data_IF_842739488145
#
_entry.id   IF_842739488145
#
_cell.length_a   1.000
_cell.length_b   1.000
_cell.length_c   1.000
_cell.angle_alpha   90.00
_cell.angle_beta   90.00
_cell.angle_gamma   90.00
#
_symmetry.space_group_name_H-M   'P 1'
#
loop_
_entity.id
_entity.type
_entity.pdbx_description
1 polymer ?
#
# COMPACT_ATOMS: atom_id res chain seq x y z
N UNK A 1 62.24 -1.54 -5.48
CA UNK A 1 61.51 -0.95 -6.32
C UNK A 1 60.07 -1.43 -6.60
N UNK A 2 58.96 -0.88 -5.42
CA UNK A 2 57.94 -0.85 -5.98
C UNK A 2 56.75 -0.51 -6.69
N UNK A 3 56.56 -1.06 -8.02
CA UNK A 3 55.40 -0.33 -9.10
C UNK A 3 54.31 -0.18 -8.49
N UNK A 4 54.02 1.31 -9.02
CA UNK A 4 53.26 2.03 -7.88
C UNK A 4 51.81 3.01 -9.44
N UNK A 5 51.93 1.90 -10.47
CA UNK A 5 51.35 2.61 -11.70
C UNK A 5 50.12 2.19 -12.13
N UNK A 6 49.46 1.25 -11.33
CA UNK A 6 47.99 0.46 -11.14
C UNK A 6 46.74 0.92 -10.71
N UNK A 7 46.60 2.43 -10.03
CA UNK A 7 45.61 2.72 -9.26
C UNK A 7 44.92 4.13 -9.69
N UNK A 8 45.16 5.03 -10.93
CA UNK A 8 44.75 6.20 -11.17
C UNK A 8 44.04 6.73 -12.39
N UNK A 9 43.84 5.10 -13.44
CA UNK A 9 43.51 5.41 -14.77
C UNK A 9 42.00 5.19 -15.10
N UNK A 10 41.46 4.31 -13.57
CA UNK A 10 39.86 4.10 -13.45
C UNK A 10 38.39 5.51 -13.73
N UNK A 11 39.85 6.59 -13.76
CA UNK A 11 38.59 7.89 -13.09
C UNK A 11 38.71 8.88 -14.30
N UNK A 12 39.43 8.49 -15.64
CA UNK A 12 39.26 9.53 -16.52
C UNK A 12 38.58 8.83 -17.94
N UNK A 13 38.10 8.35 -18.10
CA UNK A 13 37.26 8.15 -19.93
C UNK A 13 36.20 7.61 -19.31
N UNK A 14 35.12 8.72 -20.06
CA UNK A 14 33.73 8.60 -20.29
C UNK A 14 32.98 9.94 -19.64
N UNK A 15 33.47 11.02 -19.29
CA UNK A 15 32.76 12.18 -19.59
C UNK A 15 32.65 12.99 -20.87
N UNK A 16 31.57 12.32 -21.95
CA UNK A 16 31.20 12.27 -23.19
C UNK A 16 30.10 11.76 -23.08
N UNK A 17 29.01 11.65 -23.15
CA UNK A 17 27.68 11.11 -24.14
C UNK A 17 26.79 10.73 -22.94
N UNK A 18 25.69 11.75 -22.33
CA UNK A 18 24.33 11.41 -22.82
C UNK A 18 23.30 12.74 -21.70
N UNK A 19 23.42 14.34 -22.55
CA UNK A 19 22.50 14.95 -22.07
C UNK A 19 20.87 14.23 -22.81
N UNK A 20 20.56 13.20 -22.10
CA UNK A 20 19.58 12.85 -22.83
C UNK A 20 18.65 13.29 -21.03
N UNK A 21 18.10 14.65 -21.16
CA UNK A 21 16.29 14.87 -20.25
C UNK A 21 15.55 14.25 -21.45
N UNK A 22 15.30 13.27 -21.11
CA UNK A 22 14.52 12.51 -22.50
C UNK A 22 13.33 13.24 -21.76
N UNK A 23 12.10 13.60 -22.84
CA UNK A 23 11.05 13.81 -22.27
C UNK A 23 9.92 12.34 -21.56
N UNK A 24 9.46 12.46 -20.73
CA UNK A 24 8.54 11.61 -20.13
C UNK A 24 7.54 11.48 -21.09
N UNK A 25 7.34 10.75 -22.36
CA UNK A 25 6.74 10.54 -23.62
C UNK A 25 5.82 9.42 -22.70
N UNK A 26 4.57 9.57 -22.76
CA UNK A 26 3.77 8.56 -21.74
C UNK A 26 3.24 7.23 -23.29
N UNK A 27 4.05 6.38 -22.73
CA UNK A 27 3.94 5.45 -23.41
C UNK A 27 2.13 4.67 -23.17
N UNK A 28 1.96 4.49 -24.94
CA UNK A 28 1.06 3.77 -24.72
C UNK A 28 0.94 2.77 -24.67
N UNK A 29 -0.80 2.24 -23.77
CA UNK A 29 -0.84 0.63 -23.51
C UNK A 29 -0.18 -0.28 -24.80
N UNK A 30 -0.50 0.25 -25.81
CA UNK A 30 -0.09 -1.13 -27.32
C UNK A 30 0.95 -0.68 -26.73
N UNK A 31 2.35 0.38 -26.89
CA UNK A 31 3.56 0.25 -26.99
C UNK A 31 4.01 -0.58 -25.90
N UNK A 32 3.38 -0.30 -24.79
CA UNK A 32 4.07 -1.37 -23.43
C UNK A 32 3.77 -2.51 -23.89
N UNK A 33 2.50 -2.85 -24.54
CA UNK A 33 2.10 -4.37 -24.59
C UNK A 33 2.95 -5.07 -25.87
N UNK A 34 3.64 -4.25 -27.04
CA UNK A 34 4.50 -4.84 -28.05
C UNK A 34 5.39 -4.78 -27.04
N UNK A 35 6.43 -4.43 -26.18
CA UNK A 35 7.55 -4.76 -25.65
C UNK A 35 7.40 -5.63 -24.46
N UNK A 36 5.77 -6.29 -23.89
CA UNK A 36 6.24 -6.84 -22.82
C UNK A 36 5.83 -8.55 -23.15
N UNK A 37 6.34 -9.23 -22.37
CA UNK A 37 6.39 -10.59 -22.66
C UNK A 37 5.53 -11.19 -22.77
N UNK A 38 4.94 -12.12 -23.75
CA UNK A 38 3.97 -13.13 -24.14
C UNK A 38 2.95 -13.29 -23.18
N UNK A 39 3.33 -13.87 -22.18
CA UNK A 39 2.67 -14.33 -20.77
C UNK A 39 2.77 -13.42 -19.92
N UNK A 40 2.86 -12.25 -19.89
CA UNK A 40 2.76 -11.04 -19.01
C UNK A 40 1.23 -10.79 -18.92
N UNK A 41 1.44 -10.44 -17.45
CA UNK A 41 0.04 -9.61 -16.31
C UNK A 41 -0.56 -8.74 -17.48
N UNK A 42 0.36 -7.31 -18.34
CA UNK A 42 -0.56 -6.81 -19.10
C UNK A 42 -1.32 -7.42 -20.06
N UNK A 43 -0.55 -8.35 -21.15
CA UNK A 43 -0.87 -8.87 -21.90
C UNK A 43 -2.00 -9.55 -21.80
N UNK A 44 -2.01 -9.95 -20.67
CA UNK A 44 -3.88 -11.05 -19.85
C UNK A 44 -4.46 -9.84 -20.06
N UNK A 45 -4.50 -9.14 -18.95
CA UNK A 45 -5.31 -7.65 -18.69
C UNK A 45 -6.21 -7.16 -20.30
N UNK A 46 -5.15 -6.89 -21.12
CA UNK A 46 -5.28 -6.25 -22.61
C UNK A 46 -6.19 -7.60 -23.07
N UNK A 47 -5.51 -8.22 -23.39
CA UNK A 47 -6.45 -9.59 -24.30
C UNK A 47 -7.95 -9.85 -23.78
N UNK A 48 -7.82 -9.76 -22.22
CA UNK A 48 -8.80 -10.34 -21.53
C UNK A 48 -9.87 -8.64 -21.61
N UNK A 49 -9.27 -7.65 -21.93
CA UNK A 49 -9.95 -6.26 -22.17
C UNK A 49 -10.78 -5.95 -20.91
N UNK A 50 -9.95 -6.25 -19.35
CA UNK A 50 -10.29 -5.60 -18.12
C UNK A 50 -9.04 -5.61 -17.36
N UNK A 51 -9.07 -5.04 -16.99
CA UNK A 51 -8.16 -4.95 -15.59
C UNK A 51 -8.61 -5.53 -14.20
N UNK A 52 -8.31 -6.85 -13.50
CA UNK A 52 -8.60 -7.33 -12.15
C UNK A 52 -8.08 -6.83 -10.72
N UNK A 53 -8.64 -5.56 -10.40
CA UNK A 53 -7.99 -4.76 -8.99
C UNK A 53 -8.67 -5.43 -7.87
N UNK A 54 -7.91 -6.01 -6.94
CA UNK A 54 -8.07 -6.54 -5.39
C UNK A 54 -8.19 -5.46 -5.00
N UNK A 55 -8.84 -4.84 -4.23
CA UNK A 55 -9.80 -3.82 -2.90
C UNK A 55 -10.51 -4.27 -1.95
N UNK A 56 -10.61 -3.51 -1.44
CA UNK A 56 -11.59 -3.84 0.01
C UNK A 56 -12.61 -2.73 -0.25
N UNK A 57 -13.89 -2.43 0.95
CA UNK A 57 -14.71 -2.23 1.31
C UNK A 57 -14.70 -1.30 2.07
N UNK A 58 -14.19 -0.98 3.45
CA UNK A 58 -14.56 -0.86 4.70
C UNK A 58 -13.43 -0.22 5.01
N UNK A 59 -12.75 0.79 4.38
CA UNK A 59 -11.64 1.64 4.87
C UNK A 59 -11.87 3.30 4.26
N UNK A 60 -12.60 3.90 4.98
CA UNK A 60 -12.41 5.62 4.14
C UNK A 60 -11.26 6.25 4.50
N UNK A 61 -10.79 6.90 3.96
CA UNK A 61 -11.25 7.46 2.39
C UNK A 61 -11.03 6.75 1.24
N UNK A 62 -9.95 5.39 1.42
CA UNK A 62 -9.33 4.51 0.36
C UNK A 62 -10.08 3.88 -0.21
N UNK A 63 -10.82 3.03 0.40
CA UNK A 63 -12.28 2.30 -0.34
C UNK A 63 -13.08 1.75 0.77
N UNK A 64 -14.14 2.23 0.00
CA UNK A 64 -15.23 1.61 0.96
C UNK A 64 -16.82 1.85 0.50
N UNK A 65 -18.22 1.78 0.64
CA UNK A 65 -19.40 1.61 -0.45
C UNK A 65 -19.51 3.05 0.89
N UNK A 66 -20.38 3.56 -0.34
CA UNK A 66 -21.27 4.85 0.35
C UNK A 66 -22.32 4.70 0.51
N UNK A 67 -23.30 5.45 0.52
CA UNK A 67 -24.77 5.49 1.31
C UNK A 67 -25.97 4.63 -0.21
N UNK A 68 -25.26 4.79 -1.43
CA UNK A 68 -25.66 3.81 -2.14
C UNK A 68 -25.40 2.39 -2.23
N UNK A 69 -24.55 2.45 -1.98
CA UNK A 69 -23.58 0.93 -1.81
C UNK A 69 -22.78 0.55 -2.41
N UNK A 70 -22.87 1.83 -3.61
CA UNK A 70 -21.44 1.83 -4.59
C UNK A 70 -20.26 1.87 -3.62
N UNK A 71 -18.99 1.50 -4.69
CA UNK A 71 -17.62 1.30 -4.00
C UNK A 71 -17.12 2.34 -4.58
N UNK A 72 -16.83 3.16 -3.57
CA UNK A 72 -15.65 4.39 -4.00
C UNK A 72 -14.44 4.84 -2.99
N UNK A 73 -13.59 6.04 -3.54
CA UNK A 73 -12.60 6.25 -2.96
C UNK A 73 -11.62 6.48 -3.16
N UNK A 74 -10.23 6.74 -2.75
CA UNK A 74 -8.84 7.10 -3.21
C UNK A 74 -8.83 5.89 -4.34
N UNK A 75 -8.49 4.36 -4.08
CA UNK A 75 -7.70 3.09 -4.43
C UNK A 75 -8.78 3.10 -5.87
N UNK A 76 -10.27 3.32 -5.07
CA UNK A 76 -11.27 2.87 -6.55
C UNK A 76 -10.93 4.09 -7.72
N UNK A 77 -10.67 5.29 -7.40
CA UNK A 77 -10.74 6.05 -8.70
C UNK A 77 -9.51 5.66 -9.08
N UNK A 78 -8.09 5.39 -8.37
CA UNK A 78 -7.28 5.12 -8.85
C UNK A 78 -6.67 3.74 -9.67
N UNK A 79 -7.92 2.50 -9.54
CA UNK A 79 -8.41 1.34 -10.08
C UNK A 79 -8.86 2.26 -11.89
N UNK A 80 -10.08 2.90 -11.56
CA UNK A 80 -10.28 3.36 -13.11
C UNK A 80 -9.38 4.09 -13.67
N UNK A 81 -8.81 5.39 -13.09
CA UNK A 81 -7.63 5.83 -14.26
C UNK A 81 -6.65 5.05 -14.75
N UNK A 82 -6.22 3.76 -13.87
CA UNK A 82 -5.42 2.83 -14.33
C UNK A 82 -6.39 2.22 -15.77
N UNK A 83 -7.57 1.63 -16.00
CA UNK A 83 -8.27 1.03 -16.61
C UNK A 83 -8.64 2.35 -17.81
N UNK A 84 -8.47 3.32 -17.48
CA UNK A 84 -8.75 4.50 -18.53
C UNK A 84 -7.47 4.45 -19.37
N UNK A 85 -5.86 4.52 -18.52
CA UNK A 85 -5.12 4.61 -19.32
C UNK A 85 -4.65 3.40 -20.47
N UNK A 86 -5.16 1.96 -19.74
CA UNK A 86 -5.29 0.68 -20.70
C UNK A 86 -5.98 0.33 -21.47
N UNK A 87 -6.99 1.33 -21.51
CA UNK A 87 -8.35 0.55 -22.66
C UNK A 87 -9.01 1.84 -23.28
N UNK A 88 -8.54 2.94 -22.72
CA UNK A 88 -9.30 4.10 -23.07
C UNK A 88 -11.14 4.61 -22.47
N UNK A 89 -11.25 3.68 -21.49
CA UNK A 89 -12.27 3.61 -20.78
C UNK A 89 -12.34 2.94 -19.11
N UNK A 90 -12.78 3.92 -18.20
CA UNK A 90 -12.79 3.63 -16.58
C UNK A 90 -13.98 2.88 -16.54
N UNK A 91 -14.22 2.22 -17.29
CA UNK A 91 -15.67 0.88 -16.77
C UNK A 91 -14.51 -0.08 -16.85
N UNK A 92 -13.51 -0.68 -17.48
CA UNK A 92 -13.09 -1.57 -17.97
C UNK A 92 -12.23 -2.18 -16.34
N UNK A 93 -12.75 -1.81 -15.13
CA UNK A 93 -11.71 -2.49 -14.08
C UNK A 93 -13.24 -3.48 -13.52
N UNK A 94 -12.60 -4.60 -12.89
CA UNK A 94 -13.28 -5.58 -11.98
C UNK A 94 -12.71 -5.54 -11.08
N UNK A 95 -13.20 -4.65 -9.75
CA UNK A 95 -12.54 -4.76 -8.30
C UNK A 95 -13.29 -5.93 -7.59
N UNK A 96 -12.32 -6.78 -7.34
CA UNK A 96 -12.49 -8.31 -6.09
C UNK A 96 -12.28 -7.99 -4.57
N UNK A 97 -13.29 -8.18 -3.93
CA UNK A 97 -12.74 -7.81 -2.53
C UNK A 97 -12.53 -8.83 -1.86
N UNK A 98 -11.19 -8.61 -0.98
CA UNK A 98 -10.13 -9.01 -0.46
C UNK A 98 -9.90 -8.63 0.54
N UNK A 99 -9.96 -9.91 1.75
CA UNK A 99 -9.11 -8.80 3.29
C UNK A 99 -7.59 -8.76 3.27
N UNK A 100 -7.63 -7.71 3.70
CA UNK A 100 -5.83 -7.38 3.96
C UNK A 100 -4.92 -8.14 4.08
N UNK A 101 -5.05 -9.72 4.47
CA UNK A 101 -4.31 -10.67 4.64
C UNK A 101 -4.19 -11.48 3.50
N UNK A 102 -4.92 -11.25 2.27
CA UNK A 102 -5.19 -11.69 1.24
C UNK A 102 -4.24 -11.19 0.01
N UNK A 103 -4.21 -9.99 0.14
CA UNK A 103 -3.48 -8.97 -0.88
C UNK A 103 -2.50 -9.59 -1.79
N UNK A 104 -1.43 -10.79 -0.81
CA UNK A 104 -0.04 -10.80 -1.38
C UNK A 104 -0.53 -12.45 -1.96
N UNK A 105 -1.25 -13.23 -1.03
CA UNK A 105 -1.97 -14.45 -1.96
C UNK A 105 -2.60 -14.10 -3.22
N UNK A 106 -3.35 -13.51 -3.44
CA UNK A 106 -4.29 -13.04 -4.25
C UNK A 106 -3.41 -12.74 -5.68
N UNK A 107 -2.43 -11.74 -5.35
CA UNK A 107 -1.74 -11.39 -6.66
C UNK A 107 -1.03 -12.01 -6.96
N UNK A 108 -0.26 -13.38 -6.12
CA UNK A 108 0.78 -14.32 -6.53
C UNK A 108 0.05 -15.84 -6.89
N UNK A 109 -1.14 -15.67 -7.03
CA UNK A 109 -2.22 -16.74 -7.43
C UNK A 109 -2.50 -16.62 -8.33
N UNK A 110 -2.42 -15.01 -9.28
CA UNK A 110 -3.46 -14.22 -10.36
C UNK A 110 -4.74 -14.33 -9.80
N UNK A 111 -5.53 -14.44 -8.86
CA UNK A 111 -6.55 -13.69 -8.50
C UNK A 111 -7.31 -12.70 -8.95
N UNK A 112 -5.98 -12.13 -8.91
CA UNK A 112 -6.24 -10.66 -9.62
C UNK A 112 -4.84 -10.17 -10.25
N UNK A 113 -4.99 -9.22 -10.86
CA UNK A 113 -3.88 -8.92 -11.60
C UNK A 113 -2.72 -7.99 -10.81
N UNK A 114 -3.77 -6.76 -10.05
CA UNK A 114 -3.31 -5.83 -9.25
C UNK A 114 -3.28 -5.98 -7.87
N UNK A 115 -3.29 -5.07 -6.70
CA UNK A 115 -3.83 -5.00 -5.28
C UNK A 115 -3.97 -3.05 -5.37
N UNK A 116 -4.70 -2.67 -5.19
CA UNK A 116 -4.94 -1.40 -4.95
C UNK A 116 -5.77 -0.89 -3.65
N UNK A 117 -5.31 -1.02 -2.17
CA UNK A 117 -5.07 -1.36 -1.37
C UNK A 117 -5.04 -1.08 0.10
N UNK A 118 -4.61 0.29 0.06
CA UNK A 118 -3.68 1.24 0.81
C UNK A 118 -2.37 0.19 1.57
N UNK A 119 -1.64 -0.26 0.52
CA UNK A 119 -0.68 -1.17 1.18
C UNK A 119 0.55 -0.57 0.82
N UNK A 120 1.06 -0.31 2.31
CA UNK A 120 2.10 0.25 2.67
C UNK A 120 3.58 -0.71 2.06
N UNK A 121 4.39 0.03 1.32
CA UNK A 121 6.06 -0.58 1.28
C UNK A 121 6.36 -1.10 1.71
N UNK A 122 6.76 -2.16 2.18
CA UNK A 122 8.04 -2.81 3.24
C UNK A 122 8.88 -3.62 2.38
N UNK A 123 10.22 -3.93 3.30
CA UNK A 123 11.45 -4.99 2.40
C UNK A 123 11.09 -6.11 2.84
N UNK A 124 10.06 -6.91 3.87
CA UNK A 124 9.59 -7.76 4.04
C UNK A 124 8.41 -8.48 2.67
N UNK A 125 7.59 -7.52 2.49
CA UNK A 125 6.57 -7.49 0.86
C UNK A 125 7.35 -7.55 -0.11
N UNK A 126 8.29 -6.63 -0.42
CA UNK A 126 8.81 -6.68 -1.50
C UNK A 126 10.04 -7.79 -2.31
N UNK A 127 10.06 -8.54 -0.80
CA UNK A 127 10.70 -9.91 -1.23
C UNK A 127 9.31 -10.86 -2.06
N UNK A 128 8.07 -10.61 -1.79
CA UNK A 128 7.31 -11.51 -1.85
C UNK A 128 6.27 -10.80 -3.32
N UNK A 129 6.40 -9.67 -3.44
CA UNK A 129 5.76 -9.03 -4.50
C UNK A 129 6.34 -8.17 -5.18
N UNK A 130 5.98 -7.66 -6.57
CA UNK A 130 6.85 -6.45 -6.90
C UNK A 130 5.98 -4.73 -6.72
N UNK A 131 6.51 -3.85 -6.42
CA UNK A 131 5.58 -2.49 -6.16
C UNK A 131 5.24 -1.78 -6.95
N UNK A 132 4.47 -0.88 -7.69
CA UNK A 132 4.55 0.26 -8.36
C UNK A 132 5.24 1.31 -7.79
N UNK A 133 5.87 2.30 -8.15
CA UNK A 133 6.22 3.73 -7.25
C UNK A 133 4.49 3.90 -6.79
N UNK A 134 5.07 5.11 -4.92
CA UNK A 134 4.39 5.03 -4.43
C UNK A 134 3.24 6.01 -5.25
N UNK A 135 1.95 6.06 -4.58
CA UNK A 135 1.12 6.81 -5.86
C UNK A 135 0.65 7.71 -4.40
N UNK A 136 0.34 7.48 -2.57
CA UNK A 136 0.39 7.86 -1.88
C UNK A 136 1.64 7.54 -0.40
N UNK A 137 1.69 9.10 0.53
CA UNK A 137 2.67 8.15 1.28
C UNK A 137 1.97 9.16 2.39
N UNK A 138 2.09 8.36 3.52
CA UNK A 138 1.68 9.26 5.08
C UNK A 138 2.40 8.29 6.32
N UNK A 139 1.92 8.70 7.34
CA UNK A 139 2.41 8.21 9.10
C UNK A 139 0.86 7.23 9.71
N UNK A 140 1.49 6.46 9.83
CA UNK A 140 0.08 5.96 11.35
C UNK A 140 -0.13 7.02 12.02
N UNK A 141 -0.74 6.77 12.65
CA UNK A 141 -1.46 7.52 13.87
C UNK A 141 -1.87 6.67 14.76
N UNK A 142 -2.05 6.91 15.96
CA UNK A 142 -3.18 6.51 17.28
C UNK A 142 -4.52 7.13 17.35
N UNK A 143 -5.35 6.61 17.13
CA UNK A 143 -6.50 7.17 17.18
C UNK A 143 -6.93 6.78 18.54
N UNK A 144 -7.46 8.07 19.82
CA UNK A 144 -7.86 7.49 20.65
C UNK A 144 -9.50 7.92 20.73
N UNK A 145 -10.15 7.56 21.56
CA UNK A 145 -12.10 7.66 22.37
C UNK A 145 -11.50 9.66 22.43
N UNK A 146 -12.64 10.03 22.29
CA UNK A 146 -12.49 11.50 22.88
C UNK A 146 -13.16 11.30 24.70
N UNK A 147 -13.78 10.49 25.15
CA UNK A 147 -13.53 10.13 26.46
C UNK A 147 -12.55 9.54 26.50
N UNK A 148 -11.38 9.09 26.24
CA UNK A 148 -9.97 8.84 26.69
C UNK A 148 -9.09 9.34 27.91
N UNK A 149 -8.93 8.76 28.95
CA UNK A 149 -8.37 9.65 29.60
C UNK A 149 -6.33 9.78 29.12
N UNK A 150 -6.34 8.72 27.91
CA UNK A 150 -5.17 8.08 27.23
C UNK A 150 -4.78 9.07 25.82
N UNK A 151 -5.30 10.16 25.99
CA UNK A 151 -5.21 10.59 25.24
C UNK A 151 -3.73 11.73 23.94
N UNK A 152 -2.95 11.52 24.64
CA UNK A 152 -1.33 11.76 24.06
C UNK A 152 -0.37 10.48 23.85
N UNK A 153 0.43 10.57 23.12
CA UNK A 153 2.06 9.48 22.99
C UNK A 153 2.26 9.44 24.33
N UNK A 154 2.56 10.53 25.36
CA UNK A 154 3.44 10.07 26.08
C UNK A 154 2.35 9.16 27.34
N UNK A 155 1.41 9.23 27.65
CA UNK A 155 0.30 8.83 28.39
C UNK A 155 -0.25 6.94 27.96
N UNK A 156 -0.01 6.80 26.74
CA UNK A 156 0.16 6.01 26.06
C UNK A 156 1.26 4.78 26.09
N UNK A 157 2.20 5.68 26.17
CA UNK A 157 3.97 5.44 26.60
C UNK A 157 4.45 5.01 27.80
N UNK A 158 3.92 6.08 28.88
CA UNK A 158 3.58 5.42 30.18
C UNK A 158 2.70 4.07 31.14
N UNK A 159 1.29 3.76 29.53
CA UNK A 159 0.94 3.02 30.40
C UNK A 159 1.81 1.44 30.03
N UNK A 160 2.67 1.60 29.29
CA UNK A 160 3.30 0.54 28.94
C UNK A 160 2.53 -1.08 28.68
N UNK A 161 3.09 -1.78 29.42
CA UNK A 161 1.81 -3.13 29.13
C UNK A 161 0.46 -2.95 29.46
N UNK A 162 0.56 -2.25 30.04
CA UNK A 162 -1.20 -1.85 30.43
C UNK A 162 -2.00 -1.22 28.67
N UNK A 163 -1.01 -0.67 28.21
CA UNK A 163 -1.60 0.20 26.99
C UNK A 163 -2.19 -1.18 25.78
N UNK A 164 -3.31 -1.31 25.37
CA UNK A 164 -3.91 -1.95 24.58
C UNK A 164 -4.10 -1.16 23.15
N UNK A 165 -3.40 -1.73 21.61
CA UNK A 165 -3.84 -1.00 21.07
C UNK A 165 -4.33 -1.97 19.90
N UNK A 166 -5.24 -1.71 18.98
CA UNK A 166 -5.70 -2.26 17.96
C UNK A 166 -5.28 -2.00 16.85
N UNK A 167 -4.76 -2.69 16.20
CA UNK A 167 -4.15 -2.88 14.64
C UNK A 167 -4.66 -3.29 13.48
N UNK A 168 -4.70 -3.17 12.20
CA UNK A 168 -5.15 -4.28 11.02
C UNK A 168 -3.96 -5.50 11.10
N UNK A 169 -4.23 -6.89 10.87
CA UNK A 169 -3.62 -7.80 10.68
C UNK A 169 -2.86 -7.79 9.47
N UNK A 170 -1.30 -8.23 9.60
CA UNK A 170 -0.17 -8.22 8.39
C UNK A 170 0.59 -8.50 9.23
N UNK A 171 1.60 -8.80 8.50
CA UNK A 171 3.13 -9.46 8.56
C UNK A 171 4.09 -8.25 9.54
N UNK A 172 3.80 -7.31 9.38
CA UNK A 172 4.33 -5.79 9.90
C UNK A 172 3.49 -5.20 11.10
N UNK A 173 2.68 -5.20 11.68
CA UNK A 173 1.81 -4.94 12.74
C UNK A 173 2.10 -4.96 13.85
N UNK A 174 2.79 -5.96 14.56
CA UNK A 174 3.15 -5.81 15.50
C UNK A 174 4.48 -5.03 16.19
N UNK A 175 5.66 -5.00 14.86
CA UNK A 175 6.75 -4.47 14.66
C UNK A 175 6.63 -2.94 14.61
N UNK A 176 5.44 -2.81 13.66
CA UNK A 176 5.24 -1.01 13.59
C UNK A 176 4.54 -0.60 15.31
N UNK A 177 3.99 -1.44 15.33
CA UNK A 177 3.11 -0.90 17.04
C UNK A 177 4.32 -0.74 18.11
N UNK A 178 5.58 -1.77 18.33
CA UNK A 178 6.47 -1.47 19.19
C UNK A 178 7.40 -0.63 18.55
N UNK A 179 7.84 -0.02 17.55
CA UNK A 179 8.29 0.97 17.23
C UNK A 179 8.33 2.11 18.38
N UNK A 180 6.59 2.57 18.10
CA UNK A 180 6.34 3.62 19.32
C UNK A 180 6.11 3.33 20.72
N UNK A 181 5.33 2.43 20.82
CA UNK A 181 4.98 1.74 21.87
C UNK A 181 5.61 0.24 22.36
N UNK A 182 6.60 0.17 22.74
CA UNK A 182 7.56 -0.96 22.67
C UNK A 182 7.40 -2.48 23.66
N UNK A 183 6.47 -1.57 24.38
CA UNK A 183 5.24 -2.76 26.02
C UNK A 183 4.25 -2.50 25.50
N UNK A 184 3.44 -2.18 24.82
CA UNK A 184 1.95 -2.35 24.62
C UNK A 184 2.02 -3.91 23.93
N UNK A 185 0.54 -4.11 24.90
CA UNK A 185 -0.34 -5.19 23.76
C UNK A 185 -1.01 -4.85 22.56
N UNK A 186 -0.78 -5.65 21.79
CA UNK A 186 -1.08 -5.84 20.06
C UNK A 186 -1.98 -6.79 19.91
N UNK A 187 -3.42 -5.96 19.83
CA UNK A 187 -4.92 -6.82 18.89
C UNK A 187 -5.03 -6.63 17.30
N UNK A 188 -4.27 -7.40 17.01
CA UNK A 188 -4.10 -7.62 15.52
C UNK A 188 -5.96 -7.89 15.24
N UNK A 189 -6.35 -7.50 14.08
CA UNK A 189 -8.08 -7.60 13.89
C UNK A 189 -7.81 -7.47 12.14
N UNK A 190 -8.64 -8.28 11.32
CA UNK A 190 -8.87 -8.86 10.38
C UNK A 190 -9.74 -7.50 9.12
N UNK A 191 -10.40 -6.52 9.80
CA UNK A 191 -10.88 -5.33 8.97
C UNK A 191 -10.58 -4.32 9.61
N UNK A 192 -10.84 -2.94 8.90
CA UNK A 192 -10.28 -1.62 9.52
C UNK A 192 -11.58 -1.35 9.92
N UNK A 193 -13.04 -1.66 9.76
CA UNK A 193 -14.48 -1.35 10.17
C UNK A 193 -13.75 -2.30 11.88
N UNK A 194 -13.45 -3.52 12.12
CA UNK A 194 -13.16 -4.15 13.68
C UNK A 194 -12.13 -3.37 14.31
N UNK A 195 -11.29 -3.18 13.63
CA UNK A 195 -10.07 -2.09 14.31
C UNK A 195 -10.67 -0.89 15.22
N UNK A 196 -11.97 -0.81 14.40
CA UNK A 196 -12.47 0.90 15.01
C UNK A 196 -13.50 0.58 16.43
N UNK A 197 -14.06 -0.42 15.43
CA UNK A 197 -15.36 -1.01 16.52
C UNK A 197 -14.66 -1.36 18.02
N UNK A 198 -13.06 -2.07 18.16
CA UNK A 198 -12.52 -2.37 19.06
C UNK A 198 -12.41 -0.90 20.28
N UNK A 199 -11.98 -0.10 19.48
CA UNK A 199 -11.78 1.16 19.96
C UNK A 199 -13.24 1.91 20.65
N UNK A 200 -14.49 1.96 19.52
CA UNK A 200 -15.57 2.20 19.93
C UNK A 200 -16.19 1.33 21.47
N UNK A 201 -15.71 0.33 21.22
CA UNK A 201 -16.12 -0.75 22.48
C UNK A 201 -15.52 -0.82 23.97
N UNK A 202 -14.00 0.08 23.13
CA UNK A 202 -13.40 -0.02 24.51
C UNK A 202 -12.37 -1.28 25.16
N UNK A 203 -12.30 -2.08 24.02
CA UNK A 203 -11.22 -3.22 23.63
C UNK A 203 -10.04 -2.90 24.73
N UNK A 204 -9.52 -1.85 23.14
CA UNK A 204 -8.53 -1.34 23.13
C UNK A 204 -8.48 0.17 23.60
N UNK A 205 -7.00 0.89 23.74
CA UNK A 205 -6.87 2.17 24.56
C UNK A 205 -6.92 3.13 23.17
N UNK A 206 -5.82 2.33 22.11
CA UNK A 206 -5.68 3.52 20.89
C UNK A 206 -5.97 2.25 19.61
N UNK A 207 -6.17 2.81 18.57
CA UNK A 207 -6.20 1.99 17.29
C UNK A 207 -5.13 2.36 16.56
N UNK A 208 -4.32 2.06 15.48
CA UNK A 208 -3.05 2.04 15.04
C UNK A 208 -3.75 2.23 13.41
N UNK A 209 -3.79 3.40 12.56
CA UNK A 209 -4.49 3.35 11.52
C UNK A 209 -3.81 4.83 10.97
N UNK A 210 -3.82 4.67 9.40
CA UNK A 210 -3.51 5.39 8.86
C UNK A 210 -4.19 7.41 9.18
N UNK A 211 -3.46 7.63 8.91
CA UNK A 211 -3.36 8.95 9.22
C UNK A 211 -4.74 10.23 8.88
N UNK A 212 -4.94 9.77 7.29
CA UNK A 212 -6.26 9.85 6.30
C UNK A 212 -7.30 9.68 7.01
N UNK A 213 -7.47 7.96 7.59
CA UNK A 213 -8.58 7.42 8.10
C UNK A 213 -8.80 8.21 9.43
N UNK A 214 -7.73 8.99 10.37
CA UNK A 214 -8.36 10.00 11.34
C UNK A 214 -9.14 11.33 11.10
N UNK A 215 -8.30 11.69 9.63
CA UNK A 215 -8.95 13.24 9.42
C UNK A 215 -9.91 13.14 8.63
N UNK A 216 -10.80 11.59 8.16
CA UNK A 216 -12.12 11.69 7.72
C UNK A 216 -12.89 11.09 8.18
#
# INVERSE_FOLDING_TARGET
>A
MNDTSGRRDFLKLGMAGLAAAGALTAVSAEKAAAQAASDSVLRTALDRGKLIVGTGSTNAPWHFENDAGELVGMDITMGRILAKGLFDDPTKVEFVMQDPAQRIPNVTTNKVDITIQFMTMSAQRSQLINFSRPYYVEGVALLTLPSSENKTFDKLLAGGSATRVSILQNVDAETSVHYALPQAQVMQIDTQANVLQALESKRVDAAAVDLSTVRW
#
